data_IF_256753101824
#
_entry.id   IF_256753101824
#
_cell.length_a   1.000
_cell.length_b   1.000
_cell.length_c   1.000
_cell.angle_alpha   90.00
_cell.angle_beta   90.00
_cell.angle_gamma   90.00
#
_symmetry.space_group_name_H-M   'P 1'
#
loop_
_entity.id
_entity.type
_entity.pdbx_description
1 polymer ?
#
# COMPACT_ATOMS: atom_id res chain seq x y z
N UNK A 1 10.26 2.96 -5.82
CA UNK A 1 9.87 1.87 -4.85
C UNK A 1 10.94 1.18 -4.79
N UNK A 2 11.32 0.88 -3.43
CA UNK A 2 12.13 -0.47 -3.00
C UNK A 2 11.19 -1.29 -2.14
N UNK A 3 11.87 -2.61 -1.69
CA UNK A 3 11.22 -3.64 -1.06
C UNK A 3 10.90 -2.84 0.42
N UNK A 4 9.65 -3.15 1.12
CA UNK A 4 9.86 -2.73 2.39
C UNK A 4 10.74 -2.48 3.35
N UNK A 5 11.48 -4.10 3.69
CA UNK A 5 12.47 -4.17 4.43
C UNK A 5 14.11 -3.73 3.71
N UNK A 6 14.46 -3.09 2.75
CA UNK A 6 15.07 -2.20 1.75
C UNK A 6 15.04 -0.83 2.07
N UNK A 7 14.11 0.32 3.03
CA UNK A 7 14.27 1.65 2.31
C UNK A 7 15.99 1.66 2.82
N UNK A 8 16.52 2.83 2.11
CA UNK A 8 17.84 3.19 2.34
C UNK A 8 17.57 3.90 4.02
N UNK A 9 18.61 4.20 4.28
CA UNK A 9 18.87 5.66 5.48
C UNK A 9 18.18 6.79 4.95
N UNK A 10 17.91 7.65 6.01
CA UNK A 10 17.08 9.02 5.30
C UNK A 10 16.24 8.65 4.33
N UNK A 11 15.52 7.62 4.04
CA UNK A 11 14.41 7.57 3.69
C UNK A 11 12.87 6.75 4.40
N UNK A 12 11.72 7.44 3.46
CA UNK A 12 10.59 6.67 4.67
C UNK A 12 9.46 6.22 3.36
N UNK A 13 8.89 5.25 3.81
CA UNK A 13 7.82 4.55 3.31
C UNK A 13 6.52 5.17 3.11
N UNK A 14 5.89 6.05 1.68
CA UNK A 14 4.88 6.87 1.71
C UNK A 14 3.68 6.47 1.60
N UNK A 15 3.60 5.29 0.61
CA UNK A 15 2.32 4.49 0.01
C UNK A 15 3.02 2.74 0.03
N UNK A 16 2.15 1.76 0.27
CA UNK A 16 2.55 0.69 -0.45
C UNK A 16 2.66 0.36 -2.03
N UNK A 17 3.86 -0.96 -1.59
CA UNK A 17 4.15 -1.22 -3.27
C UNK A 17 3.48 -2.03 -3.87
N UNK A 18 3.94 -2.10 -5.15
CA UNK A 18 3.02 -2.62 -6.34
C UNK A 18 3.13 -4.43 -5.57
N UNK A 19 3.44 -5.23 -5.06
CA UNK A 19 4.15 -6.14 -4.68
C UNK A 19 2.72 -6.17 -3.49
N UNK A 20 2.66 -5.34 -2.79
CA UNK A 20 1.84 -5.11 -1.37
C UNK A 20 0.74 -5.16 -2.05
N UNK A 21 0.18 -4.66 -2.62
CA UNK A 21 -1.36 -4.22 -3.66
C UNK A 21 -1.78 -5.27 -4.46
N UNK A 22 -0.83 -6.20 -4.93
CA UNK A 22 -1.06 -7.54 -5.42
C UNK A 22 -1.44 -8.07 -4.56
N UNK A 23 -0.58 -8.37 -3.35
CA UNK A 23 -0.43 -9.95 -2.06
C UNK A 23 -1.72 -9.43 -1.49
N UNK A 24 -2.66 -7.88 -1.12
CA UNK A 24 -3.86 -7.44 -0.85
C UNK A 24 -5.02 -7.91 -1.91
N UNK A 25 -4.64 -7.93 -2.85
CA UNK A 25 -5.82 -8.04 -3.44
C UNK A 25 -6.11 -9.57 -4.12
N UNK A 26 -5.04 -10.43 -3.89
CA UNK A 26 -5.19 -12.54 -3.57
C UNK A 26 -5.75 -12.60 -2.58
N UNK A 27 -5.15 -12.20 -1.47
CA UNK A 27 -6.12 -11.98 -0.13
C UNK A 27 -7.55 -11.95 -0.12
N UNK A 28 -7.68 -10.57 -0.65
CA UNK A 28 -9.05 -10.42 -0.33
C UNK A 28 -9.94 -10.83 -1.52
N UNK A 29 -9.65 -11.78 -2.44
CA UNK A 29 -10.62 -12.35 -3.35
C UNK A 29 -11.36 -13.15 -3.05
N UNK A 30 -11.13 -14.15 -2.00
CA UNK A 30 -12.15 -15.02 -1.26
C UNK A 30 -13.08 -14.60 -0.10
N UNK A 31 -12.84 -13.12 -0.54
CA UNK A 31 -13.43 -12.59 0.82
C UNK A 31 -14.62 -12.15 0.31
N UNK A 32 -15.91 -12.59 1.65
CA UNK A 32 -17.61 -12.05 1.55
C UNK A 32 -17.91 -10.79 1.95
N UNK A 33 -17.03 -10.24 2.82
CA UNK A 33 -17.28 -8.82 3.47
C UNK A 33 -16.42 -8.69 3.82
N UNK A 34 -15.92 -7.05 3.28
CA UNK A 34 -14.83 -6.22 3.91
C UNK A 34 -15.20 -5.30 4.47
N UNK A 35 -14.58 -4.84 5.54
CA UNK A 35 -14.67 -3.39 6.11
C UNK A 35 -13.27 -2.79 6.34
N UNK A 36 -13.53 -1.66 5.33
CA UNK A 36 -12.20 -1.18 5.13
C UNK A 36 -11.90 0.62 5.71
N UNK A 37 -11.15 0.68 6.64
CA UNK A 37 -11.19 2.13 7.36
C UNK A 37 -9.41 2.57 7.52
N UNK A 38 -9.32 3.17 6.75
CA UNK A 38 -7.80 4.23 7.15
C UNK A 38 -7.26 4.10 5.32
N UNK A 39 -6.30 4.86 4.61
CA UNK A 39 -5.54 5.21 3.24
C UNK A 39 -4.21 4.27 3.64
N UNK A 40 -3.63 3.57 2.51
CA UNK A 40 -2.48 3.00 2.31
C UNK A 40 -1.38 3.69 2.15
N UNK A 41 -1.69 4.97 1.94
CA UNK A 41 -0.15 6.13 1.81
C UNK A 41 -0.70 7.41 2.09
N UNK A 42 0.16 8.04 1.94
CA UNK A 42 0.25 9.55 2.37
C UNK A 42 -0.87 10.23 1.69
N UNK A 43 -2.11 9.71 1.31
CA UNK A 43 -2.81 10.42 -0.12
C UNK A 43 -3.20 11.26 -0.07
N UNK A 44 -2.55 12.38 0.52
CA UNK A 44 -3.30 14.02 0.06
C UNK A 44 -2.29 14.33 -0.49
N UNK A 45 -1.43 13.58 -0.71
CA UNK A 45 -0.36 13.45 -1.92
C UNK A 45 -0.60 12.60 -2.96
N UNK A 46 -0.63 13.28 -3.84
CA UNK A 46 -0.97 12.49 -5.46
C UNK A 46 -0.40 11.12 -5.75
N UNK A 47 1.43 11.46 -5.63
CA UNK A 47 2.27 10.42 -5.64
C UNK A 47 2.30 9.22 -4.47
N UNK A 48 1.53 9.57 -3.69
CA UNK A 48 1.13 8.78 -2.30
C UNK A 48 -0.13 8.19 -2.36
N UNK A 49 -0.78 8.11 -3.37
CA UNK A 49 -2.36 7.79 -3.03
C UNK A 49 -2.81 6.56 -4.14
N UNK A 50 -1.50 6.14 -4.57
CA UNK A 50 -1.77 5.00 -5.39
C UNK A 50 -2.10 3.79 -4.83
N UNK A 51 -1.67 2.90 -3.59
CA UNK A 51 -1.87 2.15 -3.17
C UNK A 51 -2.91 2.15 -2.33
N UNK A 52 -3.76 3.67 -2.18
CA UNK A 52 -4.94 3.83 -1.79
C UNK A 52 -6.48 3.59 -2.83
N UNK A 53 -6.11 3.48 -4.04
CA UNK A 53 -6.64 3.28 -5.53
C UNK A 53 -6.71 1.68 -5.43
#
# INVERSE_FOLDING_TARGET
VVPAKAIPEGWMGLDIGPDSTQAFCDALESAKTVIWNGPMGVFEFEKFAVGTQ
#
